data_IF_853473895002
#
_entry.id   IF_853473895002
#
_cell.length_a   1.000
_cell.length_b   1.000
_cell.length_c   1.000
_cell.angle_alpha   90.00
_cell.angle_beta   90.00
_cell.angle_gamma   90.00
#
_symmetry.space_group_name_H-M   'P 1'
#
loop_
_entity.id
_entity.type
_entity.pdbx_description
1 polymer ?
#
# COMPACT_ATOMS: atom_id res chain seq x y z
N UNK A 1 18.62 -21.82 -6.85
CA UNK A 1 17.38 -22.65 -6.32
C UNK A 1 16.95 -21.53 -5.10
N UNK A 2 16.00 -20.52 -5.37
CA UNK A 2 15.39 -20.03 -4.67
C UNK A 2 14.27 -20.22 -3.61
N UNK A 3 14.93 -19.98 -2.44
CA UNK A 3 13.77 -20.87 -1.41
C UNK A 3 12.36 -19.66 -1.22
N UNK A 4 11.70 -19.87 -2.17
CA UNK A 4 9.79 -19.87 -2.32
C UNK A 4 9.43 -19.80 -0.34
N UNK A 5 9.16 -18.33 -0.26
CA UNK A 5 8.56 -18.57 1.37
C UNK A 5 7.24 -19.21 1.04
N UNK A 6 6.99 -20.21 1.48
CA UNK A 6 5.03 -21.05 1.77
C UNK A 6 4.72 -20.05 2.56
N UNK A 7 3.62 -19.13 2.24
CA UNK A 7 2.65 -18.81 3.05
C UNK A 7 1.88 -19.98 4.02
N UNK A 8 2.48 -20.67 4.87
CA UNK A 8 1.70 -21.42 5.46
C UNK A 8 -0.29 -21.02 6.05
N UNK A 9 -1.08 -21.10 5.54
CA UNK A 9 -2.23 -20.58 5.72
C UNK A 9 -2.19 -21.23 7.34
N UNK A 10 -2.42 -20.68 8.48
CA UNK A 10 -2.82 -21.23 9.74
C UNK A 10 -4.67 -21.25 9.80
N UNK A 11 -5.48 -20.32 9.05
CA UNK A 11 -5.85 -19.81 9.22
C UNK A 11 -6.69 -19.09 7.88
N UNK A 12 -8.03 -19.31 7.83
CA UNK A 12 -8.81 -18.47 6.47
C UNK A 12 -9.07 -17.25 6.85
N UNK A 13 -8.95 -16.15 6.21
CA UNK A 13 -9.34 -14.76 6.74
C UNK A 13 -10.70 -14.22 5.44
N UNK A 14 -11.38 -13.63 6.03
CA UNK A 14 -12.53 -12.42 5.43
C UNK A 14 -12.04 -11.46 4.94
N UNK A 15 -10.93 -10.50 5.31
CA UNK A 15 -11.23 -9.60 4.75
C UNK A 15 -9.46 -9.33 5.58
N UNK A 16 -8.98 -8.12 5.08
CA UNK A 16 -7.98 -7.48 5.23
C UNK A 16 -7.66 -6.16 4.83
N UNK A 17 -7.24 -5.15 5.43
CA UNK A 17 -7.09 -3.63 5.61
C UNK A 17 -6.36 -3.13 5.75
N UNK A 18 -5.39 -2.24 4.65
CA UNK A 18 -4.49 -1.85 4.60
C UNK A 18 -3.94 -0.04 4.70
N UNK A 19 -3.28 0.14 5.16
CA UNK A 19 -2.45 1.52 5.75
C UNK A 19 -1.34 1.60 4.90
N UNK A 20 -2.00 2.08 3.50
CA UNK A 20 -0.96 2.03 2.33
C UNK A 20 -0.06 2.96 2.51
N UNK A 21 1.69 2.66 2.85
CA UNK A 21 2.34 4.01 2.72
C UNK A 21 2.35 4.26 4.17
N UNK A 22 1.99 3.86 4.95
CA UNK A 22 1.97 4.33 6.30
C UNK A 22 2.65 3.35 7.19
N UNK A 23 3.53 3.48 7.83
CA UNK A 23 4.63 2.89 8.51
C UNK A 23 3.69 2.31 9.48
N UNK A 24 2.86 2.81 10.80
CA UNK A 24 2.33 1.77 11.62
C UNK A 24 0.57 1.55 11.48
N UNK A 25 0.67 0.41 12.00
CA UNK A 25 -0.90 0.28 12.21
C UNK A 25 -2.05 1.35 12.92
N UNK A 26 -3.28 1.62 11.98
CA UNK A 26 -4.48 2.60 12.54
C UNK A 26 -5.70 2.11 12.61
N UNK A 27 -6.29 2.90 13.94
CA UNK A 27 -7.50 2.53 13.41
C UNK A 27 -8.26 3.62 12.90
N UNK A 28 -9.61 3.20 12.38
CA UNK A 28 -10.72 4.35 11.87
C UNK A 28 -11.78 3.30 12.20
N UNK A 29 -12.69 4.03 13.45
CA UNK A 29 -13.83 4.07 13.70
C UNK A 29 -13.42 1.99 14.48
N UNK A 30 -14.19 1.52 13.55
CA UNK A 30 -14.12 -0.21 14.22
C UNK A 30 -12.85 -0.80 13.15
N UNK A 31 -12.24 -0.25 12.25
CA UNK A 31 -11.46 -1.15 11.08
C UNK A 31 -10.10 -0.24 11.80
N UNK A 32 -9.30 -1.77 11.99
CA UNK A 32 -8.41 -1.81 12.05
C UNK A 32 -7.03 -2.01 10.38
N UNK A 33 -6.54 -0.74 10.43
CA UNK A 33 -5.94 -0.96 9.06
C UNK A 33 -3.97 -0.98 9.08
N UNK A 34 -3.65 -2.67 8.69
CA UNK A 34 -2.59 -2.76 8.82
C UNK A 34 -1.53 -1.78 7.96
N UNK A 35 -0.33 -1.76 8.92
CA UNK A 35 0.23 -0.38 8.84
C UNK A 35 1.88 -1.46 7.74
N UNK A 36 2.33 -0.65 6.67
CA UNK A 36 2.87 -1.01 5.96
C UNK A 36 4.33 -0.75 6.03
N UNK A 37 5.49 -1.30 6.40
CA UNK A 37 7.13 -1.07 6.81
C UNK A 37 7.69 -0.16 5.96
N UNK A 38 8.13 1.18 6.95
CA UNK A 38 8.93 2.11 6.58
C UNK A 38 10.50 1.52 5.71
N UNK A 39 10.32 0.85 5.07
CA UNK A 39 11.86 0.12 5.23
C UNK A 39 12.52 1.18 3.52
N UNK A 40 13.16 1.90 3.99
CA UNK A 40 14.37 2.66 3.53
C UNK A 40 14.63 1.99 2.45
N UNK A 41 14.58 2.58 1.15
CA UNK A 41 15.23 1.63 -0.25
C UNK A 41 13.88 1.99 -1.33
N UNK A 42 14.52 3.15 -2.25
CA UNK A 42 13.90 3.29 -3.51
C UNK A 42 14.32 2.22 -4.10
N UNK A 43 14.05 0.55 -4.21
CA UNK A 43 14.59 -0.27 -5.59
C UNK A 43 13.26 -0.25 -6.25
N UNK A 44 14.16 -0.47 -7.48
CA UNK A 44 12.92 -0.38 -9.12
C UNK A 44 12.09 -1.53 -8.81
N UNK A 45 12.71 -2.82 -7.88
CA UNK A 45 11.22 -3.74 -7.63
C UNK A 45 11.08 -4.07 -5.73
N UNK A 46 9.99 -4.15 -5.65
CA UNK A 46 10.20 -4.59 -4.24
C UNK A 46 9.07 -5.84 -4.26
N UNK A 47 9.07 -6.94 -3.44
CA UNK A 47 7.98 -7.99 -2.73
C UNK A 47 8.47 -7.60 -1.69
N UNK A 48 6.84 -7.47 -0.63
CA UNK A 48 6.84 -7.54 0.69
C UNK A 48 5.93 -8.88 1.35
N UNK A 49 6.14 -9.62 2.25
CA UNK A 49 5.10 -10.06 2.56
C UNK A 49 4.96 -9.80 4.11
N UNK A 50 3.95 -9.32 4.61
CA UNK A 50 3.38 -8.93 6.63
C UNK A 50 3.51 -9.97 7.02
N UNK A 51 4.20 -9.71 8.13
CA UNK A 51 4.63 -11.31 8.80
C UNK A 51 3.13 -11.25 9.60
N UNK A 52 2.61 -12.10 9.88
CA UNK A 52 1.17 -12.71 10.60
C UNK A 52 0.21 -12.17 10.55
N UNK A 53 0.24 -11.66 9.31
CA UNK A 53 -1.12 -10.70 8.28
C UNK A 53 -1.41 -11.48 7.25
N UNK A 54 -2.60 -11.44 6.53
CA UNK A 54 -3.13 -12.41 5.03
C UNK A 54 -2.81 -11.48 3.96
N UNK A 55 -1.92 -10.40 3.95
CA UNK A 55 -1.53 -9.67 2.92
C UNK A 55 -0.14 -9.33 2.18
N UNK A 56 0.30 -8.71 1.38
CA UNK A 56 1.58 -8.46 0.80
C UNK A 56 1.17 -7.31 -0.38
N UNK A 57 3.11 -6.94 -0.76
CA UNK A 57 2.24 -5.89 -2.62
C UNK A 57 3.75 -6.11 -3.05
N UNK A 58 4.11 -6.16 -4.05
CA UNK A 58 4.54 -6.11 -5.29
C UNK A 58 4.70 -4.79 -5.61
N UNK A 59 5.74 -3.86 -6.10
CA UNK A 59 5.74 -2.93 -6.68
C UNK A 59 7.31 -2.98 -7.19
N UNK A 60 6.99 -1.71 -8.70
CA UNK A 60 7.79 -1.65 -9.37
C UNK A 60 7.91 0.14 -9.62
N UNK A 61 9.24 0.27 -10.69
CA UNK A 61 9.86 1.95 -10.49
C UNK A 61 10.20 2.46 -9.16
N UNK A 62 11.27 3.32 -9.78
CA UNK A 62 12.21 3.86 -8.63
C UNK A 62 11.51 5.59 -8.84
N UNK A 63 11.84 6.58 -8.15
CA UNK A 63 11.86 8.09 -8.47
C UNK A 63 13.24 7.80 -8.45
N UNK A 64 14.08 9.01 -9.23
CA UNK A 64 15.38 9.49 -8.76
C UNK A 64 15.64 10.12 -7.57
N UNK A 65 14.64 10.94 -7.35
CA UNK A 65 14.17 11.64 -5.75
C UNK A 65 13.77 11.36 -4.24
N UNK A 66 14.24 10.27 -3.87
CA UNK A 66 14.25 10.40 -2.66
C UNK A 66 14.04 11.28 -1.50
N UNK A 67 13.11 12.25 -1.85
CA UNK A 67 12.92 12.78 -0.70
C UNK A 67 12.10 12.03 0.39
N UNK A 68 12.60 12.23 1.56
CA UNK A 68 12.03 11.44 2.45
C UNK A 68 11.20 12.28 3.03
N UNK A 69 9.87 11.51 2.81
CA UNK A 69 7.68 12.24 3.24
C UNK A 69 8.06 11.43 4.97
N UNK A 70 7.77 12.88 5.73
CA UNK A 70 7.49 12.09 7.20
C UNK A 70 6.56 11.23 6.66
N UNK A 71 6.63 9.92 7.87
CA UNK A 71 5.31 8.94 7.33
C UNK A 71 4.41 9.41 9.06
N UNK A 72 3.19 10.20 8.51
CA UNK A 72 2.62 9.84 9.58
C UNK A 72 1.42 8.84 9.78
N UNK A 73 1.11 9.13 11.01
CA UNK A 73 0.47 7.65 11.30
C UNK A 73 -1.26 7.69 11.35
N UNK A 74 -1.44 8.50 10.25
CA UNK A 74 -3.09 8.94 10.29
C UNK A 74 -3.23 8.60 8.94
N UNK A 75 -4.07 7.85 8.52
CA UNK A 75 -4.78 7.70 6.88
C UNK A 75 -4.97 8.93 6.22
N UNK A 76 -4.58 8.86 4.79
CA UNK A 76 -5.08 9.61 3.91
C UNK A 76 -3.61 10.90 4.30
N UNK A 77 -2.99 10.56 5.03
CA UNK A 77 -1.35 12.07 5.09
C UNK A 77 -0.32 10.72 4.28
N UNK A 78 -0.70 9.88 3.77
CA UNK A 78 0.43 8.88 3.51
C UNK A 78 0.49 8.13 2.36
N UNK A 79 0.67 7.86 1.21
CA UNK A 79 0.73 6.61 0.46
C UNK A 79 2.13 6.53 -0.03
N UNK A 80 2.30 4.94 -0.41
CA UNK A 80 3.56 4.41 -1.18
C UNK A 80 3.39 5.01 -2.52
N UNK A 81 4.81 5.66 -2.62
CA UNK A 81 4.92 5.81 -4.30
C UNK A 81 5.73 5.08 -4.98
N UNK A 82 5.20 5.02 -6.04
CA UNK A 82 5.52 3.59 -7.14
C UNK A 82 5.30 4.13 -8.52
N UNK A 83 6.35 4.59 -9.66
CA UNK A 83 6.36 5.29 -10.29
C UNK A 83 5.64 4.05 -11.63
N UNK A 84 6.12 2.83 -11.74
CA UNK A 84 4.96 2.16 -12.66
C UNK A 84 4.08 1.54 -12.22
N UNK A 85 3.93 0.27 -11.55
CA UNK A 85 2.98 -0.17 -10.78
C UNK A 85 3.28 -0.46 -8.90
N UNK A 86 2.14 -0.89 -8.55
CA UNK A 86 1.70 -1.94 -7.49
C UNK A 86 0.93 -2.40 -7.15
N UNK A 87 0.79 -3.55 -7.04
CA UNK A 87 0.10 -4.87 -6.55
C UNK A 87 -0.17 -4.66 -5.09
N UNK A 88 -1.40 -5.08 -4.71
CA UNK A 88 -1.42 -5.55 -3.27
C UNK A 88 -2.28 -6.52 -3.45
N UNK A 89 -1.78 -7.89 -2.91
CA UNK A 89 -2.27 -8.73 -2.69
C UNK A 89 -2.89 -9.67 -1.60
N UNK A 90 -4.26 -10.23 -1.42
CA UNK A 90 -4.40 -11.14 -0.20
C UNK A 90 -3.84 -12.45 -0.67
N UNK A 91 -3.63 -12.85 0.65
CA UNK A 91 -3.44 -14.65 1.04
C UNK A 91 -4.13 -15.65 1.82
N UNK A 92 -4.72 -16.72 1.96
CA UNK A 92 -5.13 -17.23 2.60
C UNK A 92 -7.23 -16.17 2.72
N UNK A 93 -7.57 -16.28 1.46
CA UNK A 93 -9.12 -15.37 1.89
C UNK A 93 -9.38 -16.64 1.43
N UNK A 94 -10.87 -17.06 2.41
CA UNK A 94 -11.76 -18.26 2.20
C UNK A 94 -12.70 -17.63 1.30
N UNK A 95 -12.61 -18.94 0.35
CA UNK A 95 -14.03 -18.58 -0.60
C UNK A 95 -15.12 -18.40 -0.54
N UNK A 96 -15.33 -17.08 -1.40
CA UNK A 96 -16.46 -16.37 -1.61
C UNK A 96 -16.63 -14.74 -2.28
N UNK A 97 -17.79 -13.98 -2.02
CA UNK A 97 -17.82 -12.86 -2.74
C UNK A 97 -16.97 -11.57 -1.68
N UNK A 98 -16.17 -10.66 -2.19
CA UNK A 98 -15.73 -9.84 -1.58
C UNK A 98 -15.99 -8.08 -2.31
N UNK A 99 -15.99 -7.22 -1.04
CA UNK A 99 -16.62 -5.91 -1.06
C UNK A 99 -14.97 -5.01 -1.46
N UNK A 100 -14.29 -4.81 -2.42
CA UNK A 100 -13.47 -3.84 -2.43
C UNK A 100 -13.81 -2.95 -1.71
N UNK A 101 -12.35 -1.99 -1.31
CA UNK A 101 -13.23 -0.20 -1.00
C UNK A 101 -11.22 0.21 -0.73
N UNK A 102 -11.22 0.91 -2.27
CA UNK A 102 -10.05 1.84 -2.54
C UNK A 102 -10.16 3.39 -1.63
N UNK A 103 -9.41 3.65 -1.67
CA UNK A 103 -9.37 4.94 -0.99
C UNK A 103 -8.49 5.69 -1.56
N UNK A 104 -8.94 6.91 -2.37
CA UNK A 104 -7.70 7.66 -2.56
C UNK A 104 -7.23 9.15 -1.71
N UNK A 105 -6.23 9.81 -1.91
CA UNK A 105 -6.08 10.96 -1.86
C UNK A 105 -4.75 11.92 -2.22
N UNK A 106 -4.98 13.09 -2.52
CA UNK A 106 -3.94 14.14 -3.23
C UNK A 106 -3.08 14.60 -2.04
N UNK A 107 -2.16 13.82 -1.57
CA UNK A 107 -1.23 14.42 -0.78
C UNK A 107 0.10 15.19 -0.85
N UNK A 108 0.59 15.82 -2.11
CA UNK A 108 1.47 16.56 -2.73
C UNK A 108 1.12 17.91 -3.10
N UNK A 109 0.16 17.63 -4.25
CA UNK A 109 -0.59 18.86 -4.17
C UNK A 109 -1.56 19.36 -3.86
N UNK A 110 -1.63 19.93 -2.41
CA UNK A 110 -2.40 20.59 -1.22
C UNK A 110 -2.14 22.56 -1.85
N UNK A 111 -3.52 22.94 -2.14
CA UNK A 111 -4.06 23.69 -2.73
C UNK A 111 -2.92 25.45 -2.12
N UNK A 112 -2.19 25.04 -0.99
CA UNK A 112 -1.19 26.41 -0.37
C UNK A 112 -0.34 26.73 -1.79
N UNK A 113 -0.04 26.14 -2.39
CA UNK A 113 0.77 26.84 -3.49
C UNK A 113 0.08 27.02 -4.88
N UNK A 114 0.29 28.27 -4.96
CA UNK A 114 -0.60 29.20 -5.85
C UNK A 114 -0.25 28.68 -7.32
N UNK A 115 -0.22 27.65 -8.44
CA UNK A 115 0.31 27.32 -9.53
C UNK A 115 -0.41 26.33 -10.01
N UNK A 116 -1.09 27.02 -10.73
CA UNK A 116 -2.80 26.75 -11.30
C UNK A 116 -2.14 25.45 -12.45
N UNK A 117 -0.92 25.28 -12.69
CA UNK A 117 -0.93 23.37 -13.63
C UNK A 117 -0.99 22.24 -12.74
N UNK A 118 -2.60 21.98 -12.88
CA UNK A 118 -2.87 20.78 -11.82
C UNK A 118 -2.23 19.95 -12.89
N UNK A 119 -1.15 19.36 -11.87
CA UNK A 119 -0.76 18.05 -12.23
C UNK A 119 -1.90 17.14 -12.17
N UNK A 120 -1.70 16.03 -13.27
CA UNK A 120 -2.67 15.17 -13.50
C UNK A 120 -2.26 13.82 -13.49
N UNK A 121 -3.19 13.51 -12.47
CA UNK A 121 -2.76 11.49 -11.69
C UNK A 121 -3.79 10.91 -12.79
N UNK A 122 -3.05 10.25 -13.60
CA UNK A 122 -3.87 8.97 -14.78
C UNK A 122 -3.34 7.49 -13.88
N UNK A 123 -4.30 6.91 -13.66
CA UNK A 123 -4.10 5.64 -13.23
C UNK A 123 -4.95 4.29 -13.73
N UNK A 124 -4.79 3.26 -13.73
CA UNK A 124 -5.29 2.09 -13.84
C UNK A 124 -5.40 1.34 -12.63
N UNK A 125 -6.78 0.32 -12.55
CA UNK A 125 -7.39 -0.11 -11.43
C UNK A 125 -7.62 -1.28 -11.79
N UNK A 126 -6.69 -2.46 -11.67
CA UNK A 126 -6.92 -3.98 -12.40
C UNK A 126 -7.23 -4.36 -10.42
N UNK A 127 -8.91 -5.39 -10.62
CA UNK A 127 -9.06 -6.27 -9.79
C UNK A 127 -9.18 -7.50 -10.06
N UNK A 128 -8.42 -8.61 -9.48
CA UNK A 128 -8.54 -10.21 -10.02
C UNK A 128 -9.10 -11.11 -8.69
#
# INVERSE_FOLDING_TARGET
>A
MSNGILVLCAADYRSFHINCGGGQDVKNERIWYEGEPNSEGSAAARNYHRPGSNWGFSSTGDFMDDNNFNVVSELYTTARRTPLSITYYGYCLENGDYTVRLHFAEIQYTNETLRYEVARRVFDIYIQ
#
